data_IF_650259656375
#
_entry.id   IF_650259656375
#
_cell.length_a   1.000
_cell.length_b   1.000
_cell.length_c   1.000
_cell.angle_alpha   90.00
_cell.angle_beta   90.00
_cell.angle_gamma   90.00
#
_symmetry.space_group_name_H-M   'P 1'
#
loop_
_entity.id
_entity.type
_entity.pdbx_description
1 polymer ?
#
# COMPACT_ATOMS: atom_id res chain seq x y z
N UNK A 1 0.79 -33.61 -2.89
CA UNK A 1 1.31 -32.96 -2.01
C UNK A 1 1.54 -32.11 -1.22
N UNK A 2 1.84 -32.55 -0.06
CA UNK A 2 1.57 -31.61 1.34
C UNK A 2 2.92 -30.87 1.39
N UNK A 3 2.62 -29.61 2.31
CA UNK A 3 3.80 -29.11 2.72
C UNK A 3 4.26 -30.12 3.45
N UNK A 4 5.43 -29.68 3.64
CA UNK A 4 6.60 -30.46 4.66
C UNK A 4 6.31 -29.56 6.17
N UNK A 5 5.98 -30.49 7.25
CA UNK A 5 5.53 -30.22 8.53
C UNK A 5 6.69 -29.33 9.01
N UNK A 6 7.69 -29.84 8.86
CA UNK A 6 8.91 -29.29 9.33
C UNK A 6 9.33 -27.73 8.67
N UNK A 7 8.66 -27.28 7.52
CA UNK A 7 8.90 -26.24 7.13
C UNK A 7 8.87 -24.63 7.97
N UNK A 8 10.25 -24.39 7.87
CA UNK A 8 10.10 -23.46 9.35
C UNK A 8 8.94 -22.09 9.24
N UNK A 9 8.46 -21.77 7.93
CA UNK A 9 7.64 -20.43 7.68
C UNK A 9 6.44 -20.79 8.06
N UNK A 10 5.56 -22.21 8.35
CA UNK A 10 4.50 -22.49 9.31
C UNK A 10 4.53 -21.98 10.80
N UNK A 11 5.47 -21.75 11.04
CA UNK A 11 5.78 -22.00 12.95
C UNK A 11 6.03 -20.37 13.12
N UNK A 12 4.42 -20.80 14.00
CA UNK A 12 3.66 -19.08 14.54
C UNK A 12 4.85 -18.15 15.00
N UNK A 13 4.93 -16.71 14.81
CA UNK A 13 5.77 -15.87 15.14
C UNK A 13 6.87 -15.27 14.86
N UNK A 14 7.26 -16.71 13.68
CA UNK A 14 8.32 -16.10 13.30
C UNK A 14 8.44 -15.60 11.57
N UNK A 15 9.22 -14.18 11.33
CA UNK A 15 9.71 -13.89 9.70
C UNK A 15 9.34 -14.70 8.77
N UNK A 16 8.41 -14.67 7.73
CA UNK A 16 8.57 -15.53 6.52
C UNK A 16 9.12 -14.99 5.21
N UNK A 17 9.78 -15.85 4.89
CA UNK A 17 9.84 -15.26 2.99
C UNK A 17 8.48 -14.34 2.40
N UNK A 18 9.04 -13.25 1.82
CA UNK A 18 7.71 -13.18 1.19
C UNK A 18 7.31 -13.54 -0.07
N UNK A 19 7.80 -14.61 -0.51
CA UNK A 19 7.71 -15.51 -1.94
C UNK A 19 6.26 -16.22 -1.53
N UNK A 20 5.88 -16.93 -0.24
CA UNK A 20 4.55 -17.36 -0.04
C UNK A 20 3.59 -16.48 -0.15
N UNK A 21 3.78 -15.17 0.11
CA UNK A 21 2.65 -14.36 -0.08
C UNK A 21 2.43 -13.22 -2.03
N UNK A 22 3.54 -13.83 -2.52
CA UNK A 22 3.31 -13.48 -3.77
C UNK A 22 2.21 -14.07 -4.89
N UNK A 23 1.63 -15.05 -4.42
CA UNK A 23 0.84 -15.24 -5.73
C UNK A 23 -0.51 -16.10 -5.01
N UNK A 24 -1.72 -16.04 -5.72
CA UNK A 24 -3.02 -16.80 -4.59
C UNK A 24 -2.68 -18.14 -5.12
N UNK A 25 -2.31 -18.89 -5.67
CA UNK A 25 -1.44 -19.88 -6.09
C UNK A 25 -0.86 -20.76 -4.47
N UNK A 26 -0.04 -19.68 -4.06
CA UNK A 26 0.82 -20.23 -2.88
C UNK A 26 0.03 -19.93 -1.70
N UNK A 27 -0.22 -18.57 -1.56
CA UNK A 27 -1.35 -18.20 -0.30
C UNK A 27 -2.27 -19.30 -0.20
N UNK A 28 -3.09 -19.54 -1.10
CA UNK A 28 -4.20 -20.54 -0.85
C UNK A 28 -3.69 -21.54 -0.78
N UNK A 29 -3.10 -22.65 -1.48
CA UNK A 29 -2.56 -23.78 -1.26
C UNK A 29 -2.17 -24.07 -0.07
N UNK A 30 -0.81 -23.35 0.42
CA UNK A 30 0.22 -23.28 1.15
C UNK A 30 0.23 -22.89 2.51
N UNK A 31 0.00 -21.63 2.76
CA UNK A 31 -0.06 -20.96 3.91
C UNK A 31 -1.67 -21.13 4.65
N UNK A 32 -1.58 -21.44 5.52
CA UNK A 32 -3.05 -21.51 7.36
C UNK A 32 -3.83 -20.57 7.11
N UNK A 33 -4.78 -20.34 6.77
CA UNK A 33 -5.52 -19.02 7.17
C UNK A 33 -5.29 -18.08 8.32
N UNK A 34 -4.94 -19.13 9.35
CA UNK A 34 -4.66 -17.94 10.46
C UNK A 34 -3.24 -17.61 10.39
N UNK A 35 -2.96 -17.80 9.52
CA UNK A 35 -1.17 -17.26 9.09
C UNK A 35 -1.25 -16.35 8.05
N UNK A 36 -2.82 -15.90 7.16
CA UNK A 36 -2.28 -15.30 5.95
C UNK A 36 -2.38 -13.68 6.30
N UNK A 37 -2.81 -12.96 7.74
CA UNK A 37 -2.65 -12.03 8.08
C UNK A 37 -4.20 -11.06 7.68
N UNK A 38 -3.97 -9.92 7.90
CA UNK A 38 -5.70 -9.10 6.92
C UNK A 38 -5.05 -8.59 5.96
N UNK A 39 -5.72 -7.57 5.37
CA UNK A 39 -5.77 -6.49 4.19
C UNK A 39 -4.91 -5.69 4.83
N UNK A 40 -4.95 -4.83 6.18
CA UNK A 40 -4.32 -4.13 6.47
C UNK A 40 -2.92 -4.37 7.10
N UNK A 41 -2.67 -5.50 7.62
CA UNK A 41 -1.40 -5.86 7.62
C UNK A 41 -0.56 -6.21 6.68
N UNK A 42 -1.03 -6.37 5.36
CA UNK A 42 -0.35 -6.38 4.07
C UNK A 42 0.04 -4.93 3.48
N UNK A 43 -1.13 -3.88 3.43
CA UNK A 43 -0.29 -2.61 3.63
C UNK A 43 0.73 -2.25 4.39
N UNK A 44 0.24 -2.27 5.84
CA UNK A 44 1.68 -1.75 6.82
C UNK A 44 2.83 -3.13 6.12
N UNK A 45 3.09 -4.10 6.02
CA UNK A 45 4.35 -4.69 5.67
C UNK A 45 4.49 -3.79 4.00
N UNK A 46 3.87 -3.28 2.93
CA UNK A 46 4.18 -3.24 1.86
C UNK A 46 4.57 -1.08 2.58
N UNK A 47 4.26 -0.90 3.28
CA UNK A 47 4.23 0.44 4.34
C UNK A 47 6.17 0.30 5.25
N UNK A 48 6.30 -0.80 5.32
CA UNK A 48 7.61 -1.08 5.96
C UNK A 48 8.79 -0.95 4.94
N UNK A 49 7.94 -2.17 3.69
CA UNK A 49 9.31 -2.23 2.57
C UNK A 49 9.65 -0.53 2.05
N UNK A 50 8.46 0.21 1.83
CA UNK A 50 8.36 1.45 1.22
C UNK A 50 9.17 2.52 1.55
N UNK A 51 9.26 2.46 3.05
CA UNK A 51 10.02 3.35 4.33
C UNK A 51 11.19 2.81 4.46
N UNK A 52 11.95 1.51 4.03
CA UNK A 52 13.04 0.88 3.90
C UNK A 52 13.79 1.40 2.47
N UNK A 53 13.18 1.04 1.43
CA UNK A 53 13.47 1.83 -0.15
C UNK A 53 14.23 3.34 0.29
N UNK A 54 12.97 3.95 0.86
CA UNK A 54 13.03 5.70 0.94
C UNK A 54 14.41 5.90 1.84
N UNK A 55 14.97 5.17 3.07
CA UNK A 55 16.13 5.33 3.83
C UNK A 55 17.38 4.92 2.36
N UNK A 56 17.18 3.82 2.01
CA UNK A 56 18.39 3.37 1.09
C UNK A 56 18.28 4.03 0.01
N UNK A 57 17.32 4.55 -0.91
CA UNK A 57 17.68 5.80 -1.84
C UNK A 57 17.91 6.69 -1.44
N UNK A 58 17.86 7.39 -0.45
CA UNK A 58 17.95 8.75 0.40
C UNK A 58 19.40 9.25 0.41
N UNK A 59 20.13 7.64 0.74
CA UNK A 59 21.70 7.33 1.17
C UNK A 59 21.99 7.27 -0.41
N UNK A 60 21.29 7.75 -1.34
CA UNK A 60 21.94 7.55 -2.71
C UNK A 60 22.64 5.42 -3.31
N UNK A 61 21.80 4.85 -2.41
CA UNK A 61 22.26 3.41 -2.70
C UNK A 61 21.02 2.66 -3.84
N UNK A 62 21.10 2.12 -4.04
CA UNK A 62 20.14 1.03 -5.13
C UNK A 62 20.43 -0.61 -4.56
N UNK A 63 19.01 -1.18 -4.38
CA UNK A 63 19.24 -2.46 -3.53
C UNK A 63 19.96 -3.58 -5.01
N UNK A 64 19.41 -2.86 -6.11
CA UNK A 64 19.48 -3.59 -7.75
C UNK A 64 18.74 -5.53 -7.42
N UNK A 65 18.50 -5.96 -6.58
CA UNK A 65 17.79 -6.98 -6.31
C UNK A 65 16.39 -7.33 -5.57
N UNK A 66 15.64 -6.08 -5.39
CA UNK A 66 14.62 -6.12 -4.56
C UNK A 66 13.50 -6.87 -5.21
N UNK A 67 13.21 -7.74 -4.60
CA UNK A 67 12.38 -9.24 -4.65
C UNK A 67 11.32 -9.79 -3.33
N UNK A 68 10.70 -10.46 -3.49
CA UNK A 68 9.85 -10.90 -2.78
C UNK A 68 11.02 -12.28 -2.07
N UNK A 69 11.92 -12.24 -2.60
CA UNK A 69 12.98 -13.54 -2.45
C UNK A 69 13.79 -12.74 -1.00
N UNK A 70 14.09 -11.81 -1.23
CA UNK A 70 14.83 -10.56 -0.34
C UNK A 70 13.84 -9.69 0.33
N UNK A 71 13.07 -10.09 0.91
CA UNK A 71 11.60 -9.75 1.62
C UNK A 71 11.63 -10.87 3.21
N UNK A 72 11.49 -10.68 4.21
CA UNK A 72 10.65 -11.30 5.10
C UNK A 72 9.96 -10.74 5.70
N UNK A 73 8.83 -11.06 5.83
CA UNK A 73 7.43 -10.41 6.27
C UNK A 73 6.97 -11.12 7.63
N UNK A 74 6.27 -10.72 8.68
CA UNK A 74 5.48 -11.38 9.37
C UNK A 74 3.90 -10.26 9.17
N UNK A 75 2.67 -11.39 8.70
CA UNK A 75 1.66 -10.94 7.66
C UNK A 75 0.81 -10.85 8.87
N UNK A 76 0.93 -11.38 10.75
CA UNK A 76 0.24 -11.12 11.71
C UNK A 76 0.39 -9.58 12.51
N UNK A 77 1.24 -9.49 12.21
CA UNK A 77 2.05 -8.07 12.98
C UNK A 77 1.87 -6.89 11.93
N UNK A 78 1.93 -7.09 10.35
CA UNK A 78 2.15 -6.44 9.46
C UNK A 78 3.68 -5.62 9.50
N UNK A 79 5.10 -6.21 10.26
CA UNK A 79 6.13 -6.13 9.60
C UNK A 79 6.57 -6.63 8.61
N UNK A 80 7.61 -6.26 8.07
CA UNK A 80 8.88 -6.44 7.01
C UNK A 80 10.08 -6.12 7.16
N UNK A 81 11.29 -6.57 6.58
CA UNK A 81 12.63 -6.81 6.45
C UNK A 81 12.79 -6.52 5.60
N UNK A 82 13.75 -5.88 4.49
CA UNK A 82 14.67 -6.09 3.49
C UNK A 82 15.41 -6.71 3.88
N UNK A 83 16.36 -8.25 3.28
CA UNK A 83 17.23 -8.69 3.79
C UNK A 83 18.44 -8.74 1.95
N UNK A 84 19.16 -9.44 2.42
CA UNK A 84 20.25 -9.73 1.25
C UNK A 84 20.75 -7.97 0.55
N UNK A 85 21.42 -7.41 1.79
CA UNK A 85 21.82 -6.01 1.50
C UNK A 85 23.61 -6.14 0.90
N UNK A 86 23.71 -6.93 0.46
CA UNK A 86 25.46 -7.33 0.03
C UNK A 86 25.83 -7.25 -1.20
N UNK A 87 24.64 -6.85 -1.68
CA UNK A 87 24.43 -6.15 -3.45
C UNK A 87 24.36 -5.11 -3.78
N UNK A 88 24.32 -4.11 -2.74
CA UNK A 88 23.95 -3.07 -2.66
C UNK A 88 25.25 -1.94 -3.29
N UNK A 89 24.14 -1.32 -4.92
CA UNK A 89 24.97 -0.42 -5.59
C UNK A 89 24.89 1.37 -5.65
N UNK A 90 26.11 1.62 -5.39
CA UNK A 90 26.21 2.99 -5.82
C UNK A 90 26.27 3.27 -7.01
N UNK A 91 25.41 3.90 -7.53
CA UNK A 91 25.09 4.32 -9.05
C UNK A 91 26.70 4.74 -9.79
N UNK A 92 26.83 4.48 -10.72
CA UNK A 92 27.74 4.68 -11.52
C UNK A 92 29.36 4.71 -10.60
N UNK A 93 29.16 4.56 -9.45
CA UNK A 93 30.92 3.60 -9.04
C UNK A 93 30.78 2.17 -8.57
N UNK A 94 30.22 1.87 -8.29
CA UNK A 94 30.14 0.28 -7.92
C UNK A 94 28.54 -0.23 -8.52
N UNK A 95 29.07 -1.09 -10.00
CA UNK A 95 27.82 -1.57 -10.50
C UNK A 95 27.58 -2.99 -9.71
N UNK A 96 26.79 -3.62 -9.94
CA UNK A 96 26.08 -4.68 -9.85
C UNK A 96 26.43 -6.11 -9.87
N UNK A 97 26.78 -6.63 -9.42
CA UNK A 97 27.50 -7.98 -10.20
C UNK A 97 25.85 -9.08 -10.29
N UNK A 98 24.84 -8.85 -9.83
CA UNK A 98 23.59 -9.57 -9.99
C UNK A 98 22.47 -8.78 -10.54
N UNK A 99 22.09 -8.94 -11.44
CA UNK A 99 21.26 -8.29 -12.58
C UNK A 99 19.44 -8.45 -12.08
N UNK A 100 19.72 -8.90 -10.91
CA UNK A 100 17.97 -9.17 -10.01
C UNK A 100 17.44 -10.57 -10.46
N UNK A 101 16.66 -10.61 -9.76
CA UNK A 101 15.29 -11.15 -9.47
C UNK A 101 13.91 -11.20 -10.91
N UNK A 102 13.68 -12.69 -11.58
CA UNK A 102 13.41 -12.64 -13.17
C UNK A 102 11.56 -11.65 -12.70
N UNK A 103 11.12 -11.22 -13.47
CA UNK A 103 9.97 -10.58 -13.05
C UNK A 103 10.05 -8.74 -12.30
N UNK A 104 11.02 -8.74 -11.59
CA UNK A 104 11.79 -7.64 -10.62
C UNK A 104 12.32 -6.78 -11.08
N UNK A 105 13.19 -7.21 -12.68
CA UNK A 105 14.24 -6.62 -13.87
C UNK A 105 13.44 -5.67 -14.39
N UNK A 106 13.98 -4.30 -13.93
CA UNK A 106 13.44 -3.35 -14.78
C UNK A 106 13.54 -3.16 -16.40
N UNK A 107 12.40 -3.17 -17.27
CA UNK A 107 12.32 -3.36 -18.45
C UNK A 107 13.19 -3.08 -19.94
N UNK A 108 14.06 -1.62 -19.08
CA UNK A 108 15.48 -1.40 -19.93
C UNK A 108 16.09 -2.20 -19.45
N UNK A 109 16.60 -2.68 -18.29
CA UNK A 109 17.62 -3.27 -18.12
C UNK A 109 17.63 -4.72 -18.65
N UNK A 110 16.54 -5.29 -18.93
CA UNK A 110 16.16 -6.77 -19.80
C UNK A 110 16.62 -6.86 -20.87
N UNK A 111 16.13 -5.20 -21.33
CA UNK A 111 16.41 -5.31 -22.98
C UNK A 111 17.80 -5.26 -23.36
N UNK A 112 18.52 -4.59 -22.59
CA UNK A 112 20.00 -4.48 -22.48
C UNK A 112 21.21 -5.67 -22.08
N UNK A 113 20.36 -6.76 -21.38
CA UNK A 113 21.05 -7.78 -20.94
C UNK A 113 22.38 -8.29 -21.42
N UNK A 114 21.66 -8.34 -22.51
CA UNK A 114 23.35 -9.16 -23.49
C UNK A 114 24.47 -8.19 -24.25
N UNK A 115 24.13 -7.18 -24.04
CA UNK A 115 25.16 -6.01 -23.87
C UNK A 115 26.30 -6.76 -22.76
N UNK A 116 27.20 -6.33 -23.23
CA UNK A 116 28.43 -6.23 -22.26
C UNK A 116 28.45 -5.11 -21.25
N UNK A 117 28.98 -5.05 -19.70
CA UNK A 117 28.98 -3.93 -18.95
C UNK A 117 29.60 -2.52 -19.06
N UNK A 118 30.71 -2.74 -19.87
CA UNK A 118 31.61 -1.94 -20.45
C UNK A 118 30.79 -1.17 -21.74
N UNK A 119 29.28 -1.64 -22.00
CA UNK A 119 29.08 -1.00 -23.07
C UNK A 119 28.31 0.17 -22.75
N UNK A 120 28.15 1.55 -23.50
CA UNK A 120 27.29 2.67 -22.89
C UNK A 120 26.20 2.49 -23.38
N UNK A 121 24.88 1.47 -23.66
CA UNK A 121 24.45 1.61 -23.94
C UNK A 121 23.59 0.43 -22.83
N UNK A 122 24.29 -0.22 -22.56
CA UNK A 122 24.15 -1.04 -21.15
C UNK A 122 23.33 -0.38 -19.89
N UNK A 123 21.62 -0.67 -19.64
CA UNK A 123 21.07 -0.49 -18.38
C UNK A 123 21.63 -0.94 -17.26
N UNK A 124 22.60 -0.91 -16.66
CA UNK A 124 22.45 -1.30 -15.14
C UNK A 124 21.39 -1.00 -13.84
N UNK A 125 21.63 -2.08 -13.17
CA UNK A 125 20.22 -1.61 -12.07
C UNK A 125 21.01 -0.23 -11.04
N UNK A 126 19.56 0.23 -10.34
CA UNK A 126 19.74 1.37 -10.11
C UNK A 126 18.48 2.39 -9.25
N UNK A 127 18.76 3.26 -8.57
CA UNK A 127 17.65 3.61 -8.26
C UNK A 127 16.43 3.95 -8.79
N UNK A 128 16.19 4.29 -10.34
CA UNK A 128 14.94 4.07 -11.31
C UNK A 128 14.66 2.52 -11.64
N UNK A 129 15.24 1.42 -11.17
CA UNK A 129 14.92 0.49 -11.32
C UNK A 129 14.79 -0.58 -10.26
N UNK A 130 14.86 -0.04 -8.87
CA UNK A 130 14.37 -0.15 -8.22
C UNK A 130 12.98 0.28 -7.80
N UNK A 131 12.78 1.58 -7.94
CA UNK A 131 11.46 1.55 -8.26
C UNK A 131 10.61 0.94 -8.88
N UNK A 132 10.82 0.52 -10.12
CA UNK A 132 10.35 -0.26 -10.87
C UNK A 132 9.87 -1.45 -9.84
N UNK A 133 10.76 -2.39 -9.13
CA UNK A 133 10.98 -3.35 -8.24
C UNK A 133 10.05 -3.29 -6.97
N UNK A 134 10.09 -1.99 -6.42
CA UNK A 134 9.03 -1.85 -5.40
C UNK A 134 7.53 -1.96 -5.71
N UNK A 135 7.25 -1.00 -7.01
CA UNK A 135 5.99 -1.10 -7.80
C UNK A 135 5.70 -2.50 -7.76
N UNK A 136 6.32 -3.10 -8.39
CA UNK A 136 5.97 -4.45 -8.44
C UNK A 136 6.05 -5.79 -7.28
N UNK A 137 6.77 -5.24 -6.02
CA UNK A 137 6.59 -5.90 -5.06
C UNK A 137 5.46 -5.76 -4.45
N UNK A 138 4.63 -3.95 -4.39
CA UNK A 138 3.72 -3.66 -3.46
C UNK A 138 2.34 -4.26 -4.01
N UNK A 139 2.24 -4.10 -5.40
CA UNK A 139 1.53 -4.95 -6.32
C UNK A 139 0.78 -5.99 -5.78
N UNK A 140 2.25 -7.21 -6.28
CA UNK A 140 1.92 -8.62 -5.46
C UNK A 140 1.67 -8.48 -4.28
N UNK A 141 1.88 -8.10 -3.40
CA UNK A 141 1.88 -8.43 -1.92
C UNK A 141 0.10 -8.05 -1.24
N UNK A 142 -0.35 -6.63 -2.77
CA UNK A 142 -1.66 -6.60 -2.00
C UNK A 142 -2.31 -7.65 -2.46
N UNK A 143 -2.11 -7.78 -4.28
CA UNK A 143 -3.32 -8.55 -5.07
C UNK A 143 -2.68 -9.97 -5.32
N UNK A 144 -2.12 -10.07 -4.82
CA UNK A 144 -1.47 -12.08 -4.81
C UNK A 144 -1.49 -12.61 -6.17
N UNK A 145 -0.81 -11.70 -7.47
CA UNK A 145 -0.23 -11.87 -8.85
C UNK A 145 0.68 -10.89 -8.93
N UNK A 146 1.33 -11.12 -10.26
CA UNK A 146 2.53 -10.28 -10.88
C UNK A 146 1.73 -8.98 -11.46
N UNK A 147 1.86 -7.58 -12.08
CA UNK A 147 1.38 -6.82 -12.39
C UNK A 147 1.88 -6.96 -14.31
N UNK A 148 2.44 -7.93 -14.71
CA UNK A 148 2.73 -7.84 -15.77
C UNK A 148 2.62 -9.31 -16.28
N UNK A 149 2.54 -10.47 -15.75
CA UNK A 149 2.03 -11.45 -15.99
C UNK A 149 0.82 -12.12 -16.16
N UNK A 150 0.41 -12.03 -17.65
CA UNK A 150 -0.83 -12.00 -17.81
C UNK A 150 -0.99 -12.94 -18.74
N UNK A 151 -2.18 -13.13 -19.57
CA UNK A 151 -2.66 -14.14 -21.14
C UNK A 151 -2.14 -14.25 -22.04
N UNK A 152 -1.27 -13.39 -21.97
CA UNK A 152 -0.72 -12.74 -23.68
C UNK A 152 0.94 -13.84 -23.48
N UNK A 153 0.98 -14.13 -25.03
CA UNK A 153 2.08 -15.34 -25.16
C UNK A 153 3.01 -14.47 -26.19
N UNK A 154 4.05 -13.94 -25.79
CA UNK A 154 4.89 -13.06 -27.18
C UNK A 154 5.63 -14.21 -27.86
N UNK A 155 6.13 -15.37 -27.50
CA UNK A 155 7.14 -16.40 -28.12
C UNK A 155 6.50 -17.82 -27.68
N UNK A 156 5.78 -18.72 -28.48
CA UNK A 156 5.63 -19.78 -28.11
C UNK A 156 6.05 -21.07 -27.78
N UNK A 157 7.49 -20.90 -28.74
CA UNK A 157 8.43 -21.74 -28.78
C UNK A 157 9.55 -21.82 -27.93
N UNK A 158 9.99 -20.47 -27.43
CA UNK A 158 11.12 -20.37 -26.53
C UNK A 158 10.37 -19.59 -25.20
N UNK A 159 10.37 -20.24 -24.33
CA UNK A 159 9.57 -19.81 -22.85
C UNK A 159 10.26 -18.97 -22.42
N UNK A 160 11.93 -18.93 -22.18
CA UNK A 160 12.84 -17.54 -21.98
C UNK A 160 13.16 -16.36 -23.06
N UNK A 161 12.39 -16.60 -23.86
CA UNK A 161 12.66 -15.16 -24.96
C UNK A 161 11.04 -14.69 -24.76
N UNK A 162 10.24 -15.62 -24.45
CA UNK A 162 8.92 -15.12 -24.39
C UNK A 162 9.21 -14.28 -22.81
N UNK A 163 9.33 -14.60 -21.62
CA UNK A 163 9.36 -14.06 -20.40
C UNK A 163 10.27 -12.79 -20.45
N UNK A 164 11.65 -12.67 -21.45
CA UNK A 164 12.30 -11.71 -21.79
C UNK A 164 11.60 -10.15 -22.64
N UNK A 165 10.45 -10.79 -23.24
CA UNK A 165 9.89 -10.02 -23.90
C UNK A 165 8.67 -9.37 -22.89
N UNK A 166 8.01 -10.14 -22.05
CA UNK A 166 6.75 -10.08 -21.26
C UNK A 166 6.98 -9.43 -20.31
N UNK A 167 8.46 -9.34 -19.47
CA UNK A 167 9.03 -8.28 -18.39
C UNK A 167 10.00 -7.36 -19.27
N UNK A 168 10.19 -7.47 -20.40
CA UNK A 168 11.23 -6.39 -20.67
C UNK A 168 10.43 -5.20 -22.07
N UNK A 169 11.07 -5.59 -23.24
CA UNK A 169 10.61 -4.59 -24.15
C UNK A 169 9.29 -4.55 -24.50
N UNK A 170 8.29 -5.73 -24.34
CA UNK A 170 7.12 -5.78 -24.62
C UNK A 170 6.04 -6.09 -23.35
N UNK A 171 6.92 -5.70 -21.93
CA UNK A 171 5.80 -5.38 -20.97
C UNK A 171 4.87 -5.27 -21.06
N UNK A 172 3.78 -5.24 -20.61
CA UNK A 172 2.40 -4.53 -20.44
C UNK A 172 1.73 -4.82 -19.60
N UNK A 173 0.97 -3.94 -18.56
CA UNK A 173 0.23 -4.34 -17.33
C UNK A 173 -1.30 -4.73 -17.41
N UNK A 174 -1.16 -6.09 -16.75
CA UNK A 174 -2.51 -6.55 -16.83
C UNK A 174 -4.11 -6.34 -17.13
N UNK A 175 -3.70 -5.03 -16.25
CA UNK A 175 -5.03 -4.63 -15.86
C UNK A 175 -5.45 -3.06 -16.92
N UNK A 176 -4.33 -2.76 -18.20
CA UNK A 176 -4.06 -1.49 -18.62
C UNK A 176 -5.41 -1.17 -18.77
N UNK A 177 -5.91 -0.21 -18.85
CA UNK A 177 -7.42 0.77 -18.91
C UNK A 177 -8.11 0.51 -20.39
N UNK A 178 -6.75 0.56 -21.63
CA UNK A 178 -7.24 0.38 -22.94
C UNK A 178 -6.62 -0.65 -23.14
N UNK A 179 -5.68 -1.17 -23.49
CA UNK A 179 -5.22 -2.45 -24.03
C UNK A 179 -5.32 -3.68 -22.94
N UNK A 180 -6.15 -4.32 -23.51
CA UNK A 180 -6.53 -5.56 -22.84
C UNK A 180 -5.87 -6.99 -23.25
N UNK A 181 -5.19 -6.68 -23.89
CA UNK A 181 -4.80 -7.82 -24.54
C UNK A 181 -3.58 -9.06 -24.00
N UNK A 182 -3.21 -8.31 -22.90
CA UNK A 182 -2.19 -8.74 -21.74
C UNK A 182 -2.64 -9.49 -20.76
N UNK A 183 -4.42 -8.69 -20.75
CA UNK A 183 -5.80 -9.24 -19.39
C UNK A 183 -5.37 -10.70 -19.36
N UNK A 184 -5.57 -10.71 -17.63
CA UNK A 184 -5.55 -12.59 -17.47
C UNK A 184 -7.56 -12.73 -17.27
N UNK A 185 -7.40 -13.87 -18.13
CA UNK A 185 -8.81 -14.60 -18.85
C UNK A 185 -8.94 -15.80 -17.17
N UNK A 186 -10.30 -15.43 -16.54
CA UNK A 186 -10.89 -15.96 -15.57
C UNK A 186 -10.64 -17.92 -15.84
N UNK A 187 -11.09 -18.43 -16.83
CA UNK A 187 -10.86 -19.99 -17.35
C UNK A 187 -9.31 -19.93 -17.66
N UNK A 188 -8.24 -19.23 -17.50
CA UNK A 188 -7.03 -20.04 -17.29
C UNK A 188 -6.27 -19.89 -16.05
N UNK A 189 -7.43 -19.60 -14.85
CA UNK A 189 -7.13 -19.95 -13.91
C UNK A 189 -7.14 -20.62 -13.20
N UNK A 190 -6.32 -21.72 -12.49
CA UNK A 190 -6.03 -22.53 -11.63
C UNK A 190 -7.84 -22.38 -10.14
N UNK A 191 -8.55 -22.86 -9.82
CA UNK A 191 -9.09 -22.99 -8.71
C UNK A 191 -8.53 -22.19 -7.36
N UNK A 192 -7.44 -22.84 -6.88
CA UNK A 192 -6.26 -22.03 -5.85
C UNK A 192 -5.77 -20.81 -6.56
N UNK A 193 -6.14 -20.12 -7.57
CA UNK A 193 -5.83 -18.77 -8.07
C UNK A 193 -6.93 -17.89 -7.55
N UNK A 194 -7.81 -18.34 -7.60
CA UNK A 194 -9.23 -17.43 -7.29
C UNK A 194 -9.59 -17.07 -5.68
N UNK A 195 -10.14 -16.00 -5.67
CA UNK A 195 -10.54 -14.68 -6.19
C UNK A 195 -9.14 -13.92 -6.92
N UNK A 196 -8.50 -14.40 -5.55
CA UNK A 196 -7.39 -13.21 -6.16
C UNK A 196 -6.42 -13.12 -7.46
N UNK A 197 -6.69 -14.40 -7.90
CA UNK A 197 -5.74 -14.03 -9.55
C UNK A 197 -6.52 -13.04 -10.36
N UNK A 198 -7.80 -13.21 -10.46
CA UNK A 198 -8.58 -12.84 -11.71
C UNK A 198 -8.74 -10.98 -11.07
N UNK A 199 -8.59 -10.34 -12.14
CA UNK A 199 -8.47 -8.79 -12.00
C UNK A 199 -9.58 -8.44 -12.40
N UNK A 200 -11.02 -8.73 -12.74
CA UNK A 200 -12.37 -8.62 -12.87
C UNK A 200 -13.26 -8.65 -11.72
N UNK A 201 -12.49 -9.71 -10.58
CA UNK A 201 -13.02 -9.98 -9.15
C UNK A 201 -12.26 -8.92 -7.98
N UNK A 202 -11.28 -8.86 -8.11
CA UNK A 202 -10.57 -8.31 -7.33
C UNK A 202 -9.03 -6.88 -7.79
N UNK A 203 -9.80 -6.22 -8.53
CA UNK A 203 -9.53 -5.06 -9.46
C UNK A 203 -8.20 -4.80 -8.51
N UNK A 204 -6.89 -3.82 -8.93
CA UNK A 204 -6.23 -2.97 -8.18
C UNK A 204 -6.77 -1.88 -8.11
N UNK A 205 -7.84 -1.68 -8.35
CA UNK A 205 -8.44 -0.50 -7.36
C UNK A 205 -9.06 -0.46 -6.28
N UNK A 206 -9.36 -1.87 -6.15
CA UNK A 206 -9.58 -1.56 -4.54
C UNK A 206 -8.33 -1.59 -3.73
N UNK A 207 -7.25 -1.40 -4.09
CA UNK A 207 -6.44 -0.73 -3.25
C UNK A 207 -6.44 0.76 -2.84
N UNK A 208 -7.59 1.31 -3.44
CA UNK A 208 -8.12 2.81 -3.23
C UNK A 208 -7.00 4.00 -3.88
N UNK A 209 -7.58 5.11 -4.05
CA UNK A 209 -7.24 6.16 -5.14
C UNK A 209 -5.29 6.67 -4.89
N UNK A 210 -5.25 6.28 -3.68
CA UNK A 210 -3.67 7.01 -3.55
C UNK A 210 -3.07 5.79 -4.22
N UNK A 211 -3.10 4.98 -4.18
CA UNK A 211 -2.28 3.66 -4.95
C UNK A 211 -2.70 3.62 -5.91
N UNK A 212 -3.92 3.50 -6.35
CA UNK A 212 -4.42 3.57 -7.76
C UNK A 212 -3.42 4.40 -8.44
N UNK A 213 -3.24 5.96 -8.22
CA UNK A 213 -2.60 7.18 -9.05
C UNK A 213 -0.89 6.18 -9.01
N UNK A 214 -0.29 5.46 -7.98
CA UNK A 214 1.23 5.08 -8.61
C UNK A 214 0.88 4.02 -9.30
N UNK A 215 0.04 3.30 -8.83
CA UNK A 215 0.19 1.87 -10.19
C UNK A 215 -0.04 2.36 -11.39
N UNK A 216 -1.21 3.34 -11.88
CA UNK A 216 -1.07 3.86 -13.07
C UNK A 216 0.30 4.45 -13.71
N UNK A 217 0.44 5.22 -12.59
CA UNK A 217 1.60 6.09 -13.41
C UNK A 217 3.19 4.78 -13.02
N UNK A 218 3.55 3.80 -12.81
CA UNK A 218 4.08 2.88 -12.44
C UNK A 218 4.20 1.95 -13.64
N UNK A 219 2.68 1.54 -13.94
CA UNK A 219 2.48 0.13 -14.75
C UNK A 219 2.16 0.70 -16.21
N UNK A 220 1.57 2.04 -16.40
CA UNK A 220 1.31 2.71 -17.89
C UNK A 220 2.31 3.59 -18.56
N UNK A 221 2.51 4.84 -17.40
CA UNK A 221 3.18 5.85 -17.33
C UNK A 221 4.56 5.38 -17.59
N UNK A 222 5.21 4.83 -16.48
CA UNK A 222 6.32 4.52 -15.91
C UNK A 222 7.10 3.00 -16.43
N UNK A 223 6.23 2.29 -16.88
CA UNK A 223 6.76 1.06 -17.77
C UNK A 223 7.55 0.91 -18.04
N UNK A 224 7.98 1.80 -19.61
CA UNK A 224 8.90 1.99 -20.50
C UNK A 224 9.27 3.44 -20.11
N UNK A 225 9.54 4.22 -19.39
CA UNK A 225 9.74 6.08 -18.93
C UNK A 225 10.50 5.81 -17.43
N UNK A 226 10.76 5.23 -17.11
CA UNK A 226 12.10 5.45 -16.04
C UNK A 226 11.74 6.32 -14.97
N UNK A 227 11.69 7.66 -15.99
CA UNK A 227 12.32 9.27 -15.29
C UNK A 227 10.72 9.44 -14.25
N UNK A 228 9.38 8.66 -14.75
CA UNK A 228 7.99 8.99 -14.28
C UNK A 228 7.95 7.99 -13.18
N UNK A 229 8.42 7.30 -12.70
CA UNK A 229 8.12 5.76 -11.74
C UNK A 229 8.35 6.87 -10.32
N UNK A 230 7.05 6.16 -9.74
CA UNK A 230 7.03 6.91 -7.74
C UNK A 230 8.41 6.78 -7.56
N UNK A 231 8.44 7.44 -6.66
CA UNK A 231 9.46 7.21 -5.29
C UNK A 231 8.97 6.46 -4.53
N UNK A 232 9.99 5.81 -3.54
CA UNK A 232 9.55 5.30 -2.66
C UNK A 232 8.87 6.41 -1.18
N UNK A 233 9.44 7.44 -1.28
CA UNK A 233 8.36 8.30 -0.37
C UNK A 233 7.44 8.34 -0.66
N UNK A 234 6.88 8.52 -2.27
CA UNK A 234 5.61 8.93 -2.65
C UNK A 234 4.57 7.49 -2.14
N UNK A 235 5.39 6.41 -2.51
CA UNK A 235 4.71 4.96 -1.87
C UNK A 235 4.67 4.79 -0.54
N UNK A 236 5.66 5.68 -0.02
CA UNK A 236 5.28 5.86 1.28
C UNK A 236 4.27 6.39 2.27
N UNK A 237 4.13 7.66 1.67
CA UNK A 237 2.98 8.72 2.18
C UNK A 237 1.69 7.99 1.24
N UNK A 238 1.48 7.55 -0.19
CA UNK A 238 0.01 7.00 -0.48
C UNK A 238 0.08 5.29 0.60
N UNK A 239 0.89 5.01 1.17
CA UNK A 239 0.50 3.93 1.94
C UNK A 239 -0.22 4.55 3.25
N UNK A 240 0.57 5.55 3.95
CA UNK A 240 0.01 6.08 5.03
C UNK A 240 -1.49 6.58 4.96
N UNK A 241 -1.16 7.28 3.67
CA UNK A 241 -2.76 7.47 3.25
C UNK A 241 -3.72 6.55 2.97
N UNK A 242 -3.71 5.24 2.58
CA UNK A 242 -4.64 4.08 1.95
C UNK A 242 -4.74 3.87 3.85
N UNK A 243 -3.84 3.47 4.55
CA UNK A 243 -4.10 2.66 5.75
C UNK A 243 -5.26 4.02 6.68
N UNK A 244 -5.63 5.45 6.69
CA UNK A 244 -6.41 5.77 6.82
C UNK A 244 -7.35 5.34 6.06
N UNK A 245 -7.86 5.45 5.32
CA UNK A 245 -9.23 4.81 3.86
C UNK A 245 -9.55 3.97 4.63
N UNK A 246 -9.29 2.94 5.58
CA UNK A 246 -9.53 1.07 5.67
C UNK A 246 -10.70 1.37 6.76
N UNK A 247 -11.54 0.23 6.16
CA UNK A 247 -12.79 0.01 7.17
C UNK A 247 -12.73 -1.44 7.46
N UNK A 248 -13.38 -2.17 8.98
CA UNK A 248 -13.11 -3.55 9.07
C UNK A 248 -14.41 -3.98 8.41
N UNK A 249 -13.96 -5.19 7.93
CA UNK A 249 -15.41 -5.69 7.59
C UNK A 249 -16.36 -6.38 8.35
N UNK A 250 -17.72 -6.09 8.32
CA UNK A 250 -18.53 -6.60 9.14
C UNK A 250 -18.91 -7.73 9.06
N UNK A 251 -18.32 -8.55 8.20
CA UNK A 251 -18.35 -10.03 7.88
C UNK A 251 -17.13 -10.21 8.28
N UNK A 252 -17.82 -11.20 10.00
CA UNK A 252 -16.41 -12.08 10.93
C UNK A 252 -16.24 -13.13 9.72
N UNK A 253 -16.63 -13.71 8.48
CA UNK A 253 -15.78 -15.06 8.08
C UNK A 253 -15.03 -14.38 7.29
N UNK A 254 -14.82 -12.93 6.79
CA UNK A 254 -13.76 -12.29 5.61
C UNK A 254 -12.62 -12.59 6.12
N UNK A 255 -11.32 -13.51 5.29
CA UNK A 255 -10.27 -13.60 5.41
C UNK A 255 -9.45 -12.33 5.41
N UNK A 256 -9.73 -11.40 4.87
CA UNK A 256 -9.32 -9.99 4.57
C UNK A 256 -9.30 -9.07 5.75
N UNK A 257 -10.52 -9.47 6.16
CA UNK A 257 -10.86 -8.61 7.69
C UNK A 257 -11.21 -7.15 7.46
N UNK A 258 -10.35 -6.32 6.40
CA UNK A 258 -10.36 -5.00 6.06
C UNK A 258 -10.35 -4.73 4.63
N UNK A 259 -10.94 -3.73 4.27
CA UNK A 259 -10.84 -3.12 3.39
C UNK A 259 -10.56 -1.36 2.94
N UNK A 260 -9.90 -0.66 1.96
CA UNK A 260 -10.22 0.17 1.51
C UNK A 260 -11.46 0.89 1.14
N UNK A 261 -12.05 2.27 1.52
CA UNK A 261 -13.53 2.93 1.39
C UNK A 261 -12.96 4.34 0.68
N UNK A 262 -13.42 4.41 -0.19
CA UNK A 262 -12.69 5.96 -0.74
C UNK A 262 -14.07 7.19 -1.17
N UNK A 263 -15.17 6.83 -0.02
CA UNK A 263 -16.37 7.74 -0.63
C UNK A 263 -17.13 7.01 -1.60
N UNK A 264 -17.38 6.55 -1.57
CA UNK A 264 -19.08 5.68 -2.34
C UNK A 264 -20.26 5.54 -1.74
N UNK A 265 -21.33 5.78 -2.62
CA UNK A 265 -22.37 5.72 -2.06
C UNK A 265 -23.18 4.20 -1.25
N UNK A 266 -22.46 3.07 -1.43
CA UNK A 266 -22.87 1.81 -0.83
C UNK A 266 -21.31 1.56 -0.20
N UNK A 267 -20.65 1.61 0.64
CA UNK A 267 -19.55 1.07 1.27
C UNK A 267 -20.01 -0.67 0.90
N UNK A 268 -18.80 -1.48 0.21
CA UNK A 268 -19.13 -2.62 0.09
C UNK A 268 -17.78 -3.87 0.12
N UNK A 269 -17.58 -4.78 0.96
CA UNK A 269 -16.20 -5.06 0.91
C UNK A 269 -15.72 -6.03 -0.44
N UNK A 270 -14.75 -5.44 -0.94
CA UNK A 270 -14.65 -6.00 -1.91
C UNK A 270 -14.42 -7.46 -2.34
N UNK A 271 -13.94 -8.05 -1.11
CA UNK A 271 -13.10 -9.38 -1.28
C UNK A 271 -14.19 -10.31 -0.95
N UNK A 272 -15.44 -10.02 0.11
CA UNK A 272 -16.29 -10.53 0.58
C UNK A 272 -17.90 -10.47 -0.15
N UNK A 273 -18.24 -9.53 -0.93
CA UNK A 273 -19.42 -8.91 -0.66
C UNK A 273 -20.50 -8.05 0.10
N UNK A 274 -19.90 -8.33 1.61
CA UNK A 274 -20.56 -8.18 2.47
C UNK A 274 -20.39 -6.21 2.36
N UNK A 275 -22.20 -5.87 2.41
CA UNK A 275 -22.41 -4.39 2.35
C UNK A 275 -22.23 -3.91 4.04
N UNK A 276 -21.31 -2.53 3.87
CA UNK A 276 -21.56 -1.50 5.07
C UNK A 276 -23.10 -1.77 5.74
N UNK A 277 -23.47 -1.76 6.77
CA UNK A 277 -24.79 -1.11 7.69
C UNK A 277 -24.55 -0.14 8.50
N UNK A 278 -25.38 0.93 8.47
CA UNK A 278 -24.84 1.94 9.68
C UNK A 278 -24.13 2.95 8.96
N UNK A 279 -24.32 4.21 10.04
CA UNK A 279 -23.99 5.34 9.61
C UNK A 279 -21.80 5.23 9.64
N UNK A 280 -21.04 5.76 8.43
CA UNK A 280 -19.61 5.79 8.70
C UNK A 280 -19.13 7.01 8.38
N UNK A 281 -18.21 7.32 9.50
CA UNK A 281 -18.04 9.42 9.81
C UNK A 281 -16.42 9.05 8.23
N UNK A 282 -16.77 9.85 7.63
CA UNK A 282 -15.07 9.95 7.05
C UNK A 282 -14.86 11.48 7.89
N UNK A 283 -13.62 11.74 7.61
CA UNK A 283 -12.61 13.36 8.56
C UNK A 283 -12.21 13.51 6.87
N UNK A 284 -12.43 14.72 6.64
CA UNK A 284 -12.03 15.43 5.87
C UNK A 284 -10.61 16.27 6.36
N UNK A 285 -9.56 16.76 5.74
CA UNK A 285 -9.10 17.22 6.32
C UNK A 285 -8.36 18.51 5.56
N UNK A 286 -8.30 19.75 6.56
CA UNK A 286 -8.08 21.01 6.10
C UNK A 286 -6.84 21.64 6.71
N UNK A 287 -5.76 22.29 6.09
CA UNK A 287 -5.18 23.08 6.74
C UNK A 287 -4.99 24.48 6.65
N UNK A 288 -4.59 25.26 7.14
CA UNK A 288 -3.92 26.14 7.68
C UNK A 288 -2.80 26.83 7.08
N UNK A 289 -2.55 27.20 5.44
CA UNK A 289 -1.39 27.61 5.34
C UNK A 289 -1.07 29.18 5.65
N UNK A 290 -2.02 29.74 6.41
CA UNK A 290 -1.91 31.48 6.94
C UNK A 290 -2.89 31.09 7.72
N UNK A 291 -2.79 31.98 9.21
CA UNK A 291 -4.33 32.33 9.94
C UNK A 291 -5.61 32.56 9.33
N UNK A 292 -6.19 31.63 9.78
CA UNK A 292 -7.98 32.13 9.37
C UNK A 292 -8.47 31.08 7.88
N UNK A 293 -7.48 30.95 7.06
CA UNK A 293 -7.48 30.35 5.88
C UNK A 293 -7.56 28.61 5.85
N UNK A 294 -8.60 28.04 5.08
CA UNK A 294 -7.98 26.41 5.58
C UNK A 294 -8.16 25.87 3.95
N UNK A 295 -6.77 25.09 3.50
CA UNK A 295 -7.17 24.40 2.13
C UNK A 295 -7.16 23.20 2.91
N UNK A 296 -8.43 22.27 1.46
CA UNK A 296 -8.19 20.86 1.30
C UNK A 296 -6.97 20.25 1.26
N UNK A 297 -6.45 19.04 1.96
CA UNK A 297 -5.31 18.66 1.83
C UNK A 297 -5.51 17.28 1.12
N UNK A 298 -6.92 16.98 0.55
CA UNK A 298 -7.04 15.53 -0.12
C UNK A 298 -6.72 14.79 0.48
N UNK A 299 -6.87 14.68 1.91
CA UNK A 299 -6.66 13.57 2.83
C UNK A 299 -7.47 13.41 3.79
N UNK A 300 -7.93 11.59 3.83
CA UNK A 300 -8.84 11.40 4.75
C UNK A 300 -8.69 10.57 5.76
N UNK A 301 -9.76 10.82 6.67
CA UNK A 301 -9.90 9.33 7.81
C UNK A 301 -11.13 8.85 7.57
N UNK A 302 -11.06 7.40 7.34
CA UNK A 302 -12.21 6.70 7.83
C UNK A 302 -12.44 6.53 8.99
N UNK A 303 -13.74 6.42 9.75
CA UNK A 303 -14.09 6.19 11.44
C UNK A 303 -14.32 4.56 11.65
N UNK A 304 -14.15 4.33 12.27
CA UNK A 304 -14.44 2.99 13.03
C UNK A 304 -14.23 2.76 14.62
N UNK A 305 -15.10 1.90 15.32
CA UNK A 305 -14.80 2.23 16.78
C UNK A 305 -13.69 1.58 17.45
N UNK A 306 -13.13 2.44 18.32
CA UNK A 306 -11.77 1.88 18.99
C UNK A 306 -10.66 2.66 18.29
N UNK A 307 -10.77 3.16 16.75
CA UNK A 307 -9.65 3.60 16.32
C UNK A 307 -9.24 4.97 17.12
N UNK A 308 -8.09 5.02 16.79
CA UNK A 308 -6.80 6.32 17.16
C UNK A 308 -6.67 7.43 16.39
N UNK A 309 -7.29 8.57 17.14
CA UNK A 309 -5.78 9.85 16.37
C UNK A 309 -5.02 9.93 16.67
N UNK A 310 -3.85 10.19 15.93
CA UNK A 310 -2.41 10.58 16.07
C UNK A 310 -1.91 12.32 15.92
N UNK A 311 -0.29 12.77 16.55
CA UNK A 311 -0.23 13.78 16.03
C UNK A 311 -0.17 14.10 14.91
N UNK A 312 -0.02 13.53 13.76
CA UNK A 312 0.18 13.16 12.35
C UNK A 312 -1.21 13.48 12.19
N UNK A 313 -2.60 12.97 12.38
CA UNK A 313 -3.55 13.79 11.88
C UNK A 313 -4.23 14.81 12.83
N UNK A 314 -3.61 15.66 13.75
CA UNK A 314 -4.04 17.07 13.99
C UNK A 314 -3.18 18.04 13.67
N UNK A 315 -1.99 18.00 12.98
CA UNK A 315 -1.12 18.71 12.17
C UNK A 315 -0.21 18.63 11.26
N UNK A 316 -0.10 18.65 10.13
CA UNK A 316 0.52 18.23 8.59
C UNK A 316 1.82 18.61 8.77
N UNK A 317 2.62 19.48 9.28
CA UNK A 317 4.11 19.50 9.81
C UNK A 317 4.66 18.36 10.50
N UNK A 318 3.82 17.43 11.42
CA UNK A 318 4.10 16.12 11.90
C UNK A 318 3.77 15.01 10.90
N UNK A 319 4.73 13.73 10.80
CA UNK A 319 4.69 13.13 9.56
C UNK A 319 4.81 11.97 10.16
N UNK A 320 4.41 10.71 10.12
CA UNK A 320 4.07 9.63 10.36
C UNK A 320 5.00 8.30 9.40
N UNK A 321 6.36 8.87 10.37
CA UNK A 321 7.60 8.03 9.98
C UNK A 321 8.43 7.70 11.07
N UNK A 322 9.58 7.03 10.73
CA UNK A 322 10.08 6.52 11.58
C UNK A 322 10.88 7.79 12.55
N UNK A 323 11.02 8.69 12.35
CA UNK A 323 11.46 10.16 12.56
C UNK A 323 10.61 10.30 14.04
N UNK A 324 9.05 10.63 14.13
CA UNK A 324 8.40 10.64 14.28
C UNK A 324 8.58 10.43 16.11
N UNK A 325 8.50 11.56 16.94
CA UNK A 325 9.02 11.98 18.33
C UNK A 325 8.35 10.37 19.31
N UNK A 326 8.54 9.78 20.37
CA UNK A 326 8.19 8.56 21.05
C UNK A 326 6.63 9.65 21.53
N UNK A 327 6.89 10.71 21.89
CA UNK A 327 5.20 11.98 22.30
C UNK A 327 4.32 11.79 21.28
N UNK A 328 4.32 12.11 19.41
CA UNK A 328 3.87 12.20 18.83
C UNK A 328 3.26 11.06 18.13
N UNK A 329 3.64 9.85 18.99
CA UNK A 329 3.66 8.27 18.70
C UNK A 329 2.16 8.29 19.90
N UNK A 330 1.96 8.90 20.42
CA UNK A 330 0.93 8.93 21.37
C UNK A 330 -0.10 9.11 20.76
N UNK A 331 -1.14 8.39 20.91
CA UNK A 331 -2.93 9.09 20.89
C UNK A 331 -2.88 10.17 21.47
N UNK A 332 -3.69 10.98 20.37
CA UNK A 332 -4.53 12.23 20.63
C UNK A 332 -5.56 12.27 20.79
N UNK A 333 -6.54 11.58 20.30
CA UNK A 333 -7.62 11.37 20.40
C UNK A 333 -8.02 9.61 19.99
N UNK A 334 -9.57 9.48 20.49
CA UNK A 334 -10.15 8.02 20.23
C UNK A 334 -11.56 8.19 19.79
N UNK A 335 -11.70 7.20 18.64
CA UNK A 335 -13.26 7.29 18.57
C UNK A 335 -14.10 6.52 18.73
N UNK A 336 -15.57 6.33 19.10
CA UNK A 336 -16.67 5.92 20.11
C UNK A 336 -17.55 5.91 19.10
N UNK A 337 -18.49 4.13 18.54
CA UNK A 337 -19.39 4.40 18.70
C UNK A 337 -20.54 4.25 20.19
N UNK A 338 -21.03 5.28 20.68
CA UNK A 338 -21.72 5.44 21.48
C UNK A 338 -23.56 5.42 22.16
N UNK A 339 -24.12 4.92 22.54
CA UNK A 339 -25.50 5.39 22.45
C UNK A 339 -26.26 5.53 21.01
N UNK A 340 -25.75 4.84 19.70
CA UNK A 340 -26.31 5.08 18.01
C UNK A 340 -25.47 6.28 17.92
N UNK A 341 -24.35 6.83 18.29
CA UNK A 341 -23.70 8.35 17.50
C UNK A 341 -22.16 7.85 17.84
N UNK A 342 -21.72 8.60 16.69
CA UNK A 342 -20.52 8.53 16.34
C UNK A 342 -19.69 9.65 17.82
N UNK A 343 -18.38 9.50 18.01
CA UNK A 343 -17.59 10.97 18.95
C UNK A 343 -16.48 10.37 18.83
N UNK A 344 -16.01 11.50 19.14
CA UNK A 344 -14.46 11.92 18.80
C UNK A 344 -13.80 12.31 20.31
N UNK A 345 -13.00 11.87 21.54
CA UNK A 345 -12.30 11.73 22.54
C UNK A 345 -11.37 12.47 22.42
N UNK A 346 -11.10 13.48 22.84
CA UNK A 346 -10.05 14.25 23.19
C UNK A 346 -8.96 14.24 24.41
N UNK A 347 -7.94 13.61 23.52
CA UNK A 347 -7.32 12.66 24.81
C UNK A 347 -5.67 13.50 25.34
N UNK A 348 -5.41 15.01 24.22
CA UNK A 348 -4.55 15.54 24.48
C UNK A 348 -4.11 16.24 23.71
N UNK A 349 -5.20 16.87 23.08
CA UNK A 349 -5.03 18.35 22.00
C UNK A 349 -5.51 19.74 22.90
N UNK A 350 -4.66 20.00 23.46
CA UNK A 350 -5.51 21.11 24.83
C UNK A 350 -5.89 22.47 24.01
N UNK A 351 -5.96 22.70 22.47
CA UNK A 351 -6.03 23.91 21.34
C UNK A 351 -7.48 23.51 20.90
N UNK A 352 -8.33 22.08 20.90
CA UNK A 352 -9.48 21.39 20.35
C UNK A 352 -10.22 22.22 20.56
N UNK A 353 -11.41 22.51 19.16
CA UNK A 353 -12.73 23.44 19.68
C UNK A 353 -13.47 22.89 18.47
N UNK A 354 -14.65 23.01 18.73
CA UNK A 354 -16.08 22.24 18.10
C UNK A 354 -16.08 23.88 17.38
N UNK A 355 -15.85 24.16 16.13
CA UNK A 355 -15.62 25.46 15.34
C UNK A 355 -17.79 25.58 15.03
N UNK A 356 -18.54 23.98 14.62
CA UNK A 356 -19.85 24.35 14.49
C UNK A 356 -20.24 25.52 15.88
N UNK A 357 -20.25 24.46 16.59
CA UNK A 357 -20.97 24.88 17.85
C UNK A 357 -20.02 26.06 19.02
N UNK A 358 -19.16 26.92 18.71
CA UNK A 358 -17.98 27.75 18.85
C UNK A 358 -17.66 27.30 20.00
N UNK A 359 -16.98 26.15 20.54
CA UNK A 359 -17.27 25.56 22.12
C UNK A 359 -15.90 25.06 22.24
N UNK A 360 -14.61 25.40 22.92
CA UNK A 360 -13.81 24.56 23.17
C UNK A 360 -13.58 23.27 23.48
N UNK A 361 -13.09 22.36 23.56
CA UNK A 361 -13.12 20.69 24.00
C UNK A 361 -12.19 20.67 24.68
N UNK A 362 -12.28 20.59 26.13
CA UNK A 362 -11.10 19.68 26.76
C UNK A 362 -10.77 18.56 26.87
N UNK A 363 -9.37 18.21 27.21
CA UNK A 363 -9.04 17.18 27.49
C UNK A 363 -9.72 16.42 28.08
N UNK A 364 -10.28 15.26 27.74
CA UNK A 364 -11.23 14.03 28.16
C UNK A 364 -12.58 14.30 27.76
N UNK A 365 -13.21 15.65 27.35
CA UNK A 365 -14.18 15.52 26.72
C UNK A 365 -14.32 15.45 25.42
N UNK A 366 -15.47 15.41 24.65
CA UNK A 366 -15.94 14.72 23.52
C UNK A 366 -16.77 15.38 22.48
N UNK A 367 -16.59 15.48 21.40
CA UNK A 367 -17.38 15.56 19.97
C UNK A 367 -17.95 14.93 19.24
N UNK A 368 -19.53 15.33 19.14
CA UNK A 368 -20.01 14.06 18.48
C UNK A 368 -20.10 14.76 16.68
N UNK A 369 -19.70 13.42 16.19
CA UNK A 369 -19.28 13.21 14.42
C UNK A 369 -20.58 13.45 13.89
N UNK A 370 -21.23 14.59 13.91
CA UNK A 370 -22.29 14.47 12.85
C UNK A 370 -22.05 15.03 11.38
N UNK A 371 -22.70 15.17 10.38
CA UNK A 371 -22.61 15.49 9.26
C UNK A 371 -22.15 17.10 9.02
N UNK A 372 -21.47 17.40 8.30
CA UNK A 372 -20.99 19.10 8.18
C UNK A 372 -20.14 19.73 9.54
N UNK A 373 -20.51 19.02 10.40
CA UNK A 373 -19.75 19.14 11.80
C UNK A 373 -18.31 19.21 11.66
N UNK A 374 -17.22 21.09 12.05
CA UNK A 374 -16.14 21.18 11.75
C UNK A 374 -15.57 21.18 13.09
N UNK A 375 -14.61 20.65 12.95
CA UNK A 375 -13.84 20.22 14.48
C UNK A 375 -12.14 20.84 13.75
N UNK A 376 -11.62 22.06 14.51
CA UNK A 376 -10.45 22.37 14.71
C UNK A 376 -9.41 21.52 15.64
N UNK A 377 -8.78 21.03 15.19
CA UNK A 377 -7.67 19.73 16.14
C UNK A 377 -6.31 20.55 16.69
N UNK A 378 -5.90 21.42 16.56
CA UNK A 378 -4.80 22.26 16.69
C UNK A 378 -4.68 23.45 15.97
N UNK A 379 -4.18 24.63 16.88
CA UNK A 379 -4.37 26.14 16.61
C UNK A 379 -3.17 26.53 16.25
N UNK A 380 -2.03 25.64 16.49
CA UNK A 380 -0.82 25.86 15.94
C UNK A 380 -0.18 25.92 14.69
N UNK A 381 0.97 26.22 14.03
CA UNK A 381 1.24 26.58 12.27
C UNK A 381 0.99 25.24 12.34
N UNK A 382 0.58 24.78 10.75
CA UNK A 382 0.16 23.42 10.43
C UNK A 382 -1.15 22.61 10.76
N UNK A 383 -1.74 23.30 11.86
CA UNK A 383 -2.83 22.82 12.71
C UNK A 383 -3.98 22.71 11.37
N UNK A 384 -4.73 21.36 11.93
CA UNK A 384 -5.47 20.71 10.79
C UNK A 384 -7.28 21.08 11.09
N UNK A 385 -8.41 21.35 10.65
CA UNK A 385 -9.35 21.31 10.50
C UNK A 385 -9.78 20.23 10.07
N UNK A 386 -11.10 19.53 10.63
CA UNK A 386 -11.61 18.31 10.12
C UNK A 386 -13.06 18.54 9.79
N UNK A 387 -13.71 18.61 8.55
CA UNK A 387 -14.93 18.56 8.37
C UNK A 387 -15.62 17.30 8.04
N UNK A 388 -16.69 16.75 9.12
CA UNK A 388 -17.43 15.41 8.87
C UNK A 388 -18.14 15.19 8.30
N UNK A 389 -17.72 14.31 7.45
CA UNK A 389 -19.08 13.30 6.44
C UNK A 389 -19.18 12.43 6.75
N UNK A 390 -21.02 12.06 6.90
CA UNK A 390 -21.84 10.78 6.88
C UNK A 390 -22.08 9.94 6.06
N UNK A 391 -21.33 9.27 5.75
CA UNK A 391 -22.59 8.09 4.68
C UNK A 391 -23.42 6.91 4.83
N UNK A 392 -24.54 7.66 4.49
CA UNK A 392 -25.56 6.80 4.71
C UNK A 392 -25.89 5.70 3.87
N UNK A 393 -25.98 4.51 4.36
CA UNK A 393 -26.88 3.27 3.07
C UNK A 393 -28.14 3.58 3.13
#
# INVERSE_FOLDING_TARGET
DGIDPSWPFIKNGQEKNGKWFSSAKLINKFVPVNQKGTFLSRLHMCLKIARAMRRLHAAGLAHSDLSYNNVLVDPLSGNACIIDCDGLVVPHKFPPEVVGTPGFIAPEVLATKALKVDNPKKNLPQISTDRHALAVLIYTFLLNRHPLDGGKVWDIDDPQKDDDMRYGSKALFIEHPTDKTNRVKADQLAKSQLPQGDPTKQPYTICGPYLKKLFDRAFIDGLHNPSVRPSAAEWEEALVKTCDLVQPCQNSGCEAQWYVFDNTTKPRCPFCGKEYTGQLPILNFYYAPSHGKFISENYRLMVYDKQTLYRWHSNNLVSANEKTSADDKKPVGDFHFHNGQWILINRRLPDMRDVTENKDVPIGGFVPLTDGRQILLDKSQGGRLIVVQLVKN
#
